data_IF_629772203142
#
_entry.id   IF_629772203142
#
_cell.length_a   1.000
_cell.length_b   1.000
_cell.length_c   1.000
_cell.angle_alpha   90.00
_cell.angle_beta   90.00
_cell.angle_gamma   90.00
#
_symmetry.space_group_name_H-M   'P 1'
#
loop_
_entity.id
_entity.type
_entity.pdbx_description
1 polymer ?
#
# COMPACT_ATOMS: atom_id res chain seq x y z
N UNK A 1 -11.80 66.52 -13.69
CA UNK A 1 -12.83 65.22 -13.06
C UNK A 1 -12.49 63.72 -12.92
N UNK A 2 -12.10 62.95 -12.14
CA UNK A 2 -11.72 62.98 -11.00
C UNK A 2 -11.03 61.76 -10.55
N UNK A 3 -10.18 61.75 -9.48
CA UNK A 3 -8.88 60.88 -9.18
C UNK A 3 -9.78 60.36 -7.69
N UNK A 4 -9.17 59.08 -7.56
CA UNK A 4 -9.57 58.25 -6.75
C UNK A 4 -8.79 56.65 -6.82
N UNK A 5 -7.89 55.97 -6.53
CA UNK A 5 -7.25 55.28 -5.46
C UNK A 5 -7.99 54.24 -5.05
N UNK A 6 -7.58 53.12 -4.71
CA UNK A 6 -7.13 52.48 -4.14
C UNK A 6 -6.57 50.97 -4.28
N UNK A 7 -5.49 49.92 -4.56
CA UNK A 7 -4.13 49.65 -3.74
C UNK A 7 -5.36 48.54 -2.53
N UNK A 8 -4.95 47.31 -2.65
CA UNK A 8 -3.77 46.61 -1.83
C UNK A 8 -3.47 45.15 -2.15
N UNK A 9 -2.14 44.86 -2.56
CA UNK A 9 -1.68 43.88 -2.84
C UNK A 9 -1.66 42.76 -1.47
N UNK A 10 -1.40 41.23 -1.54
CA UNK A 10 -1.17 40.86 -0.96
C UNK A 10 -0.56 39.49 -1.65
N UNK A 11 0.95 39.20 -1.53
CA UNK A 11 1.80 38.08 -1.84
C UNK A 11 1.26 37.25 -1.01
N UNK A 12 1.14 35.71 -1.09
CA UNK A 12 1.62 34.83 -0.34
C UNK A 12 2.11 33.79 -1.01
N UNK A 13 3.60 33.31 -1.42
CA UNK A 13 4.24 32.42 -1.33
C UNK A 13 3.83 30.95 -1.27
N UNK A 14 4.78 30.18 -2.58
CA UNK A 14 4.88 28.88 -3.05
C UNK A 14 4.76 27.93 -1.57
N UNK A 15 4.57 26.57 -1.37
CA UNK A 15 5.04 25.67 -0.72
C UNK A 15 4.15 24.29 -1.54
N UNK A 16 5.58 24.04 -2.58
CA UNK A 16 5.18 22.47 -2.81
C UNK A 16 5.16 21.39 -1.67
N UNK A 17 3.90 20.83 -1.86
CA UNK A 17 3.66 19.10 -1.10
C UNK A 17 3.97 18.31 -2.39
N UNK A 18 5.28 18.09 -2.16
CA UNK A 18 6.24 16.96 -2.38
C UNK A 18 5.35 15.77 -1.59
N UNK A 19 5.29 14.43 -2.45
CA UNK A 19 4.39 13.11 -1.80
C UNK A 19 5.03 12.91 -0.57
N UNK A 20 5.38 13.74 0.60
CA UNK A 20 6.46 12.59 1.50
C UNK A 20 5.82 11.14 1.80
N UNK A 21 6.44 10.43 1.20
CA UNK A 21 6.21 9.07 1.33
C UNK A 21 7.40 8.96 3.03
N UNK A 22 6.79 9.02 3.73
CA UNK A 22 7.21 8.97 5.21
C UNK A 22 7.30 7.95 5.82
N UNK A 23 8.32 6.71 5.05
CA UNK A 23 8.07 5.68 5.90
C UNK A 23 8.59 5.89 7.55
N UNK A 24 7.50 6.10 8.42
CA UNK A 24 7.50 5.60 9.78
C UNK A 24 8.11 4.40 10.38
N UNK A 25 9.11 3.76 10.74
CA UNK A 25 9.31 3.13 11.29
C UNK A 25 8.84 2.87 12.79
N UNK A 26 7.75 2.39 13.35
CA UNK A 26 7.07 2.30 14.61
C UNK A 26 7.50 0.85 14.91
N UNK A 27 8.70 0.43 15.41
CA UNK A 27 8.39 -0.37 16.46
C UNK A 27 7.92 -1.72 16.35
N UNK A 28 8.91 -2.85 15.96
CA UNK A 28 8.46 -3.76 16.57
C UNK A 28 9.79 -4.26 17.60
N UNK A 29 9.16 -3.54 18.81
CA UNK A 29 9.43 -4.04 20.41
C UNK A 29 8.69 -4.39 21.43
N UNK A 30 8.19 -5.81 21.59
CA UNK A 30 7.67 -6.14 22.72
C UNK A 30 7.92 -7.82 22.72
N UNK A 31 9.33 -7.61 23.58
CA UNK A 31 9.62 -9.22 24.08
C UNK A 31 8.93 -9.85 25.44
N UNK A 32 8.45 -11.11 24.89
CA UNK A 32 7.90 -11.65 26.42
C UNK A 32 9.02 -11.84 27.42
N UNK A 33 8.01 -11.70 28.58
CA UNK A 33 8.64 -11.41 29.75
C UNK A 33 7.82 -12.17 30.96
N UNK A 34 7.80 -13.49 30.85
CA UNK A 34 6.74 -14.68 32.02
C UNK A 34 7.24 -14.23 33.28
N UNK A 35 6.48 -14.73 34.16
CA UNK A 35 6.93 -15.80 35.50
C UNK A 35 5.97 -15.07 36.63
N UNK A 36 5.14 -15.71 37.41
CA UNK A 36 4.49 -15.94 38.43
C UNK A 36 3.15 -16.07 39.04
N UNK A 37 2.09 -16.57 38.70
CA UNK A 37 1.02 -16.64 39.53
C UNK A 37 1.10 -18.00 40.17
N UNK A 38 0.98 -17.83 41.65
CA UNK A 38 1.14 -18.88 42.86
C UNK A 38 0.04 -19.59 42.76
N UNK A 39 -0.15 -20.59 42.84
CA UNK A 39 -1.14 -21.74 44.02
C UNK A 39 -2.05 -20.91 44.76
N UNK A 40 -3.25 -20.90 44.78
CA UNK A 40 -3.66 -21.87 45.75
C UNK A 40 -5.89 -21.82 45.95
N UNK A 41 -5.97 -23.41 45.98
CA UNK A 41 -7.33 -23.89 46.95
C UNK A 41 -8.56 -24.13 46.32
N UNK A 42 -8.93 -25.24 46.25
CA UNK A 42 -10.19 -25.67 46.73
C UNK A 42 -11.42 -25.31 45.82
N UNK A 43 -11.43 -26.62 44.72
CA UNK A 43 -12.81 -27.68 44.90
C UNK A 43 -13.92 -26.81 44.48
N UNK A 44 -14.08 -27.37 43.35
CA UNK A 44 -15.94 -28.00 43.08
C UNK A 44 -15.64 -28.01 41.94
N UNK A 45 -16.06 -29.54 41.51
CA UNK A 45 -16.53 -30.67 40.32
C UNK A 45 -17.57 -29.97 39.65
N UNK A 46 -17.62 -29.20 38.63
CA UNK A 46 -18.75 -29.26 37.58
C UNK A 46 -18.51 -29.77 36.10
N UNK A 47 -18.46 -30.83 35.93
CA UNK A 47 -18.48 -31.64 34.36
C UNK A 47 -19.33 -30.25 33.74
N UNK A 48 -19.14 -29.43 33.31
CA UNK A 48 -19.84 -28.73 32.22
C UNK A 48 -19.14 -29.51 30.51
N UNK A 49 -20.37 -29.73 30.41
CA UNK A 49 -20.46 -30.35 28.66
C UNK A 49 -19.91 -29.83 27.99
N UNK A 50 -18.63 -29.23 27.32
CA UNK A 50 -17.98 -28.46 26.15
C UNK A 50 -18.59 -29.19 24.88
N UNK A 51 -19.90 -28.69 25.26
CA UNK A 51 -20.29 -28.94 23.46
C UNK A 51 -19.69 -28.07 22.70
N UNK A 52 -18.72 -29.20 21.59
CA UNK A 52 -17.51 -28.18 20.97
C UNK A 52 -18.98 -28.08 19.46
N UNK A 53 -19.60 -26.98 19.96
CA UNK A 53 -19.89 -25.48 18.42
C UNK A 53 -18.85 -25.55 17.94
N UNK A 54 -18.51 -26.55 16.90
CA UNK A 54 -17.42 -25.80 15.56
C UNK A 54 -18.66 -24.55 15.12
N UNK A 55 -17.97 -23.73 15.44
CA UNK A 55 -18.86 -22.58 14.04
C UNK A 55 -18.32 -23.59 12.83
N UNK A 56 -19.24 -24.02 12.18
CA UNK A 56 -19.69 -24.05 11.17
C UNK A 56 -19.91 -23.10 10.23
N UNK A 57 -18.75 -22.64 9.96
CA UNK A 57 -18.74 -21.65 8.83
C UNK A 57 -18.92 -22.21 7.32
N UNK A 58 -20.37 -22.53 7.37
CA UNK A 58 -21.24 -22.30 6.37
C UNK A 58 -21.03 -21.14 5.78
N UNK A 59 -19.85 -20.99 4.66
CA UNK A 59 -20.04 -19.92 3.65
C UNK A 59 -20.85 -19.99 2.48
N UNK A 60 -21.89 -19.71 3.30
CA UNK A 60 -22.58 -18.83 2.08
C UNK A 60 -22.08 -18.13 1.87
N UNK A 61 -22.00 -17.47 0.57
CA UNK A 61 -20.84 -16.90 0.32
C UNK A 61 -22.39 -15.41 -0.08
N UNK A 62 -23.05 -15.48 1.30
CA UNK A 62 -24.13 -14.30 1.13
C UNK A 62 -23.01 -13.15 -0.01
N UNK A 63 -23.75 -12.34 -0.79
CA UNK A 63 -22.81 -11.46 -1.12
C UNK A 63 -23.34 -9.63 -0.82
N UNK A 64 -23.39 -10.22 0.76
CA UNK A 64 -23.61 -8.89 1.88
C UNK A 64 -22.39 -8.44 1.60
N UNK A 65 -22.71 -7.06 2.73
CA UNK A 65 -21.68 -6.11 2.96
C UNK A 65 -20.07 -6.55 3.38
N UNK A 66 -20.39 -7.92 4.00
CA UNK A 66 -19.41 -8.47 5.14
C UNK A 66 -18.12 -8.86 3.68
N UNK A 67 -18.59 -9.26 2.61
CA UNK A 67 -17.82 -10.01 1.57
C UNK A 67 -17.07 -8.88 0.99
N UNK A 68 -17.82 -7.54 0.60
CA UNK A 68 -17.02 -6.39 0.04
C UNK A 68 -15.47 -5.95 0.83
N UNK A 69 -16.28 -5.93 2.29
CA UNK A 69 -15.33 -5.44 3.34
C UNK A 69 -14.09 -7.19 3.44
N UNK A 70 -14.15 -8.17 3.13
CA UNK A 70 -13.05 -8.89 2.74
C UNK A 70 -12.24 -8.75 1.62
N UNK A 71 -13.04 -8.48 0.66
CA UNK A 71 -12.15 -7.70 -0.41
C UNK A 71 -11.05 -7.19 -0.26
N UNK A 72 -11.48 -6.11 0.38
CA UNK A 72 -10.79 -4.66 0.22
C UNK A 72 -9.39 -5.48 1.57
N UNK A 73 -9.96 -6.50 2.86
CA UNK A 73 -9.02 -6.21 3.46
C UNK A 73 -8.11 -7.26 2.71
N UNK A 74 -8.02 -8.32 2.08
CA UNK A 74 -7.21 -9.02 1.47
C UNK A 74 -6.02 -8.31 0.47
N UNK A 75 -7.33 -7.19 -0.74
CA UNK A 75 -6.51 -6.53 -1.29
C UNK A 75 -5.54 -5.55 -0.74
N UNK A 76 -5.71 -4.88 0.51
CA UNK A 76 -4.61 -4.29 1.38
C UNK A 76 -3.49 -5.20 1.89
N UNK A 77 -4.07 -5.93 2.05
CA UNK A 77 -2.97 -7.10 2.50
C UNK A 77 -1.97 -7.12 1.49
N UNK A 78 -2.43 -7.45 0.39
CA UNK A 78 -1.39 -8.06 -0.52
C UNK A 78 -1.12 -7.00 -1.19
N UNK A 79 -0.92 -5.33 -1.30
CA UNK A 79 -0.51 -4.54 -1.55
C UNK A 79 0.81 -3.52 -0.27
N UNK A 80 -0.01 -4.19 1.02
CA UNK A 80 1.27 -4.34 1.76
C UNK A 80 2.36 -5.21 1.76
N UNK A 81 1.93 -6.80 1.48
CA UNK A 81 3.03 -7.62 1.21
C UNK A 81 4.08 -7.24 0.50
N UNK A 82 3.38 -6.44 -1.24
CA UNK A 82 4.25 -5.98 -2.37
C UNK A 82 5.01 -5.27 -1.57
N UNK A 83 4.56 -4.26 -0.74
CA UNK A 83 5.39 -3.07 -0.28
C UNK A 83 6.48 -3.69 0.88
N UNK A 84 6.53 -4.93 1.34
CA UNK A 84 7.43 -4.98 2.41
C UNK A 84 8.30 -5.92 1.39
N UNK A 85 8.08 -6.64 0.35
CA UNK A 85 8.59 -7.49 0.09
C UNK A 85 9.87 -7.14 -1.05
N UNK A 86 9.43 -5.36 -1.57
CA UNK A 86 10.53 -4.88 -2.72
C UNK A 86 10.85 -3.72 -2.21
N UNK A 87 10.64 -2.61 -1.11
CA UNK A 87 10.77 -1.65 -0.49
C UNK A 87 12.58 -1.64 -0.48
N UNK A 88 12.94 -2.92 1.00
CA UNK A 88 14.22 -2.82 1.05
C UNK A 88 15.12 -2.93 -0.29
N UNK A 89 14.61 -3.98 -1.10
CA UNK A 89 15.81 -3.89 -2.06
C UNK A 89 15.48 -2.73 -3.17
N UNK A 90 14.72 -2.00 -3.57
CA UNK A 90 14.53 -1.07 -4.03
C UNK A 90 15.54 0.15 -3.50
N UNK A 91 14.97 0.64 -2.25
CA UNK A 91 16.10 0.77 -1.45
C UNK A 91 17.52 0.94 -1.95
N UNK A 92 17.81 -0.20 -0.99
CA UNK A 92 19.71 -0.85 -1.49
C UNK A 92 20.03 -0.42 -2.60
N UNK A 93 18.84 -0.38 -3.66
CA UNK A 93 19.75 -0.51 -4.97
C UNK A 93 19.79 1.19 -5.31
N UNK A 94 18.95 1.96 -4.92
CA UNK A 94 18.80 3.27 -5.40
C UNK A 94 20.43 3.81 -3.97
N UNK A 95 20.17 3.11 -3.38
CA UNK A 95 21.94 3.62 -2.51
C UNK A 95 22.97 2.91 -2.79
N UNK A 96 23.27 1.90 -3.49
CA UNK A 96 24.29 1.36 -4.42
C UNK A 96 24.63 2.10 -5.27
N UNK A 97 23.78 2.67 -6.14
CA UNK A 97 24.14 3.70 -7.09
C UNK A 97 24.05 5.14 -6.72
N UNK A 98 23.77 5.77 -5.90
CA UNK A 98 24.23 6.81 -5.26
C UNK A 98 25.24 7.01 -5.02
N UNK A 99 26.41 5.82 -4.21
CA UNK A 99 27.60 5.45 -4.20
C UNK A 99 28.30 5.59 -4.99
N UNK A 100 28.25 4.92 -6.29
CA UNK A 100 28.96 4.73 -7.35
C UNK A 100 29.02 5.90 -7.75
N UNK A 101 28.43 6.85 -8.44
CA UNK A 101 27.88 8.14 -8.50
C UNK A 101 28.57 9.07 -7.86
N UNK A 102 28.30 8.62 -6.62
CA UNK A 102 28.96 9.73 -5.78
C UNK A 102 27.79 11.23 -5.44
N UNK A 103 26.67 10.91 -6.00
CA UNK A 103 25.39 11.38 -5.82
C UNK A 103 25.54 12.21 -4.49
N UNK A 104 25.83 13.38 -4.49
CA UNK A 104 25.48 14.55 -2.97
C UNK A 104 24.31 14.48 -2.69
N UNK A 105 23.65 15.24 -1.25
CA UNK A 105 22.41 14.73 -0.18
C UNK A 105 21.39 15.25 -1.58
N UNK A 106 21.95 16.76 -2.34
CA UNK A 106 21.43 17.73 -2.96
C UNK A 106 20.73 16.72 -4.48
N UNK A 107 21.79 16.30 -5.28
CA UNK A 107 21.75 15.68 -6.46
C UNK A 107 20.91 14.28 -6.18
N UNK A 108 20.88 13.53 -5.15
CA UNK A 108 20.45 11.84 -4.96
C UNK A 108 19.27 12.17 -4.98
N UNK A 109 17.90 12.91 -4.94
CA UNK A 109 16.58 12.77 -5.23
C UNK A 109 16.56 13.26 -6.94
N UNK A 110 17.10 14.18 -7.31
CA UNK A 110 16.87 14.35 -8.74
C UNK A 110 17.13 13.09 -9.16
N UNK A 111 18.38 12.28 -9.25
CA UNK A 111 18.56 10.83 -10.32
C UNK A 111 17.87 9.95 -9.66
N UNK A 112 17.28 9.85 -8.42
CA UNK A 112 16.63 9.20 -8.21
C UNK A 112 15.35 8.89 -8.27
N UNK A 113 14.63 10.03 -8.27
CA UNK A 113 13.54 10.02 -8.91
C UNK A 113 12.73 9.93 -9.98
N UNK A 114 13.42 9.29 -11.27
CA UNK A 114 13.22 8.46 -12.29
C UNK A 114 13.43 7.51 -11.99
N UNK A 115 13.95 6.55 -10.96
CA UNK A 115 13.83 5.27 -10.97
C UNK A 115 12.59 4.73 -10.55
N UNK A 116 11.73 5.83 -9.13
CA UNK A 116 10.69 5.79 -8.66
C UNK A 116 9.51 6.14 -9.11
N UNK A 117 9.59 7.32 -10.06
CA UNK A 117 8.55 8.01 -10.62
C UNK A 117 8.75 8.45 -12.00
N UNK A 118 8.43 7.90 -13.25
CA UNK A 118 8.45 7.81 -14.62
C UNK A 118 6.59 8.23 -15.38
N UNK A 119 6.72 7.86 -16.64
CA UNK A 119 5.49 7.72 -17.53
C UNK A 119 4.79 6.71 -17.17
N UNK A 120 5.82 5.50 -17.30
CA UNK A 120 5.05 4.39 -16.71
C UNK A 120 4.38 3.97 -15.12
N UNK A 121 5.06 4.98 -14.24
CA UNK A 121 4.63 4.70 -13.13
C UNK A 121 3.60 5.60 -12.99
N UNK A 122 3.55 6.29 -13.45
CA UNK A 122 2.94 7.43 -13.09
C UNK A 122 1.16 7.11 -14.07
N UNK A 123 1.35 6.35 -15.37
CA UNK A 123 0.33 5.72 -15.89
C UNK A 123 -0.43 4.47 -14.69
N UNK A 124 0.39 3.32 -14.87
CA UNK A 124 -0.19 2.76 -13.47
C UNK A 124 -0.91 3.24 -12.38
N UNK A 125 -0.12 4.33 -11.75
CA UNK A 125 -0.67 5.45 -10.71
C UNK A 125 -2.48 5.52 -10.60
N UNK A 126 -2.27 6.23 -11.99
CA UNK A 126 -3.57 6.82 -12.62
C UNK A 126 -4.69 5.99 -13.09
N UNK A 127 -4.12 4.44 -13.54
CA UNK A 127 -5.62 3.44 -13.49
C UNK A 127 -5.70 3.07 -12.28
N UNK A 128 -4.82 2.87 -11.29
CA UNK A 128 -5.17 2.67 -9.64
C UNK A 128 -6.29 3.76 -9.15
N UNK A 129 -6.47 4.76 -9.49
CA UNK A 129 -7.18 5.88 -9.13
C UNK A 129 -8.45 5.78 -9.90
N UNK A 130 -8.38 5.40 -11.05
CA UNK A 130 -9.29 5.43 -11.62
C UNK A 130 -10.56 4.00 -11.30
N UNK A 131 -9.72 2.95 -10.86
CA UNK A 131 -10.23 1.75 -10.44
C UNK A 131 -10.79 1.79 -8.94
N UNK A 132 -10.31 2.69 -8.03
CA UNK A 132 -10.67 3.47 -6.71
C UNK A 132 -11.96 3.89 -6.92
N UNK A 133 -11.88 4.97 -7.63
CA UNK A 133 -13.38 5.92 -8.01
C UNK A 133 -14.27 4.91 -8.66
N UNK A 134 -14.07 4.08 -9.05
CA UNK A 134 -14.71 3.24 -10.06
C UNK A 134 -15.16 1.87 -8.54
N UNK A 135 -14.79 1.70 -7.32
CA UNK A 135 -14.79 0.71 -6.86
C UNK A 135 -15.66 1.75 -5.61
N UNK A 136 -15.62 3.03 -5.47
CA UNK A 136 -16.16 3.74 -5.10
C UNK A 136 -17.86 4.04 -5.17
N UNK A 137 -17.97 3.79 -6.67
CA UNK A 137 -19.99 3.46 -7.08
C UNK A 137 -20.16 2.47 -6.76
N UNK A 138 -19.48 1.53 -6.39
CA UNK A 138 -20.28 0.24 -5.66
C UNK A 138 -21.03 0.71 -4.44
N UNK A 139 -22.53 0.46 -4.36
CA UNK A 139 -23.13 0.44 -3.19
C UNK A 139 -24.06 -0.60 -3.44
N UNK A 140 -23.64 -1.83 -1.95
CA UNK A 140 -24.66 -2.94 -1.86
C UNK A 140 -25.72 -2.47 -1.44
N UNK A 141 -25.83 -2.21 -1.25
CA UNK A 141 -27.59 -1.33 -0.65
C UNK A 141 -28.26 -0.64 -1.78
N UNK A 142 -28.00 -0.50 -3.18
CA UNK A 142 -28.56 0.02 -4.57
C UNK A 142 -28.53 -1.31 -4.67
N UNK A 143 -28.27 -2.71 -4.88
CA UNK A 143 -28.67 -3.43 -5.57
C UNK A 143 -30.38 -4.06 -5.37
N UNK A 144 -31.49 -4.13 -6.36
CA UNK A 144 -32.37 -4.66 -6.38
C UNK A 144 -32.81 -6.27 -6.13
N UNK A 145 -31.73 -7.25 -6.15
CA UNK A 145 -31.82 -8.80 -5.53
C UNK A 145 -30.69 -9.04 -5.27
N UNK A 146 -30.72 -10.54 -4.34
CA UNK A 146 -29.38 -11.12 -4.23
C UNK A 146 -28.27 -11.44 -5.77
N UNK A 147 -28.94 -11.56 -6.58
CA UNK A 147 -27.86 -11.96 -7.86
C UNK A 147 -27.54 -10.47 -8.06
N UNK A 148 -28.16 -9.27 -8.09
CA UNK A 148 -27.26 -8.09 -8.11
C UNK A 148 -26.56 -7.50 -7.24
N UNK A 149 -26.59 -8.13 -6.40
CA UNK A 149 -25.29 -8.18 -5.17
C UNK A 149 -23.76 -9.01 -5.17
N UNK A 150 -24.63 -9.79 -5.96
CA UNK A 150 -23.45 -11.02 -6.34
C UNK A 150 -22.94 -10.23 -7.30
N UNK A 151 -23.53 -9.96 -8.59
CA UNK A 151 -22.72 -9.53 -9.83
C UNK A 151 -22.33 -8.18 -9.41
N UNK A 152 -22.24 -7.33 -8.68
CA UNK A 152 -21.64 -5.91 -8.16
C UNK A 152 -20.65 -6.22 -7.57
N UNK A 153 -20.58 -7.65 -6.84
CA UNK A 153 -19.67 -8.23 -6.13
C UNK A 153 -18.42 -8.97 -6.74
N UNK A 154 -19.05 -9.66 -8.02
CA UNK A 154 -17.87 -9.84 -9.14
C UNK A 154 -17.05 -9.16 -9.43
N UNK A 155 -17.63 -7.95 -9.99
CA UNK A 155 -16.96 -6.67 -10.40
C UNK A 155 -16.12 -6.14 -9.63
N UNK A 156 -16.56 -5.69 -8.47
CA UNK A 156 -15.34 -4.95 -7.46
C UNK A 156 -14.27 -6.17 -7.13
N UNK A 157 -14.49 -7.26 -7.36
CA UNK A 157 -13.14 -8.11 -7.02
C UNK A 157 -12.09 -7.78 -7.78
N UNK A 158 -12.77 -7.70 -9.32
CA UNK A 158 -12.25 -8.12 -10.56
C UNK A 158 -11.70 -6.28 -10.78
N UNK A 159 -11.98 -5.74 -10.08
CA UNK A 159 -11.45 -4.02 -10.42
C UNK A 159 -10.38 -3.77 -8.93
N UNK A 160 -10.21 -4.67 -7.80
CA UNK A 160 -9.60 -4.26 -6.76
C UNK A 160 -8.53 -5.55 -7.20
N UNK A 161 -8.35 -6.72 -8.19
CA UNK A 161 -7.92 -7.72 -8.29
C UNK A 161 -6.60 -6.75 -9.61
N UNK A 162 -7.83 -5.91 -10.26
CA UNK A 162 -6.65 -5.20 -11.18
C UNK A 162 -5.64 -4.02 -10.33
N UNK A 163 -6.40 -3.22 -9.07
CA UNK A 163 -5.36 -2.34 -8.29
C UNK A 163 -3.84 -3.39 -7.85
N UNK A 164 -3.98 -4.37 -8.04
CA UNK A 164 -2.82 -5.66 -6.71
C UNK A 164 -2.08 -5.52 -8.18
N UNK A 165 -2.53 -6.39 -9.37
CA UNK A 165 -1.95 -6.26 -10.38
C UNK A 165 -0.98 -5.05 -10.68
N UNK A 166 -1.20 -4.02 -10.93
CA UNK A 166 -0.89 -2.76 -11.05
C UNK A 166 0.20 -2.13 -10.20
N UNK A 167 -0.29 -2.21 -8.93
CA UNK A 167 0.72 -2.41 -7.97
C UNK A 167 2.27 -2.92 -7.90
N UNK A 168 1.91 -4.39 -8.51
CA UNK A 168 2.85 -5.27 -8.53
C UNK A 168 3.77 -4.92 -9.75
N UNK A 169 2.91 -4.76 -10.97
CA UNK A 169 3.70 -4.21 -12.49
C UNK A 169 4.75 -3.02 -11.99
N UNK A 170 4.14 -2.15 -11.20
CA UNK A 170 4.86 -0.93 -10.58
C UNK A 170 5.96 -1.18 -9.80
N UNK A 171 6.12 -2.03 -9.38
CA UNK A 171 7.10 -2.84 -8.26
C UNK A 171 8.29 -3.34 -9.18
N UNK A 172 7.95 -4.35 -10.00
CA UNK A 172 8.58 -4.59 -11.29
C UNK A 172 8.96 -3.93 -11.89
N UNK A 173 8.55 -3.18 -12.58
CA UNK A 173 8.50 -1.81 -13.24
C UNK A 173 10.15 -1.17 -12.89
N UNK A 174 10.00 -1.10 -11.05
CA UNK A 174 10.86 0.15 -10.92
C UNK A 174 12.17 -1.15 -10.63
N UNK A 175 11.92 -2.26 -9.86
CA UNK A 175 13.55 -2.92 -9.75
C UNK A 175 13.75 -3.45 -11.34
N UNK A 176 13.17 -3.54 -12.34
CA UNK A 176 13.82 -3.71 -13.64
C UNK A 176 14.95 -2.74 -13.58
N UNK A 177 14.89 -1.40 -14.10
CA UNK A 177 15.24 -0.03 -13.98
C UNK A 177 16.48 -0.17 -13.12
N UNK A 178 16.37 -0.54 -11.72
CA UNK A 178 17.45 -0.51 -11.34
C UNK A 178 18.34 -1.37 -11.32
N UNK A 179 18.07 -2.57 -11.61
CA UNK A 179 18.71 -3.66 -12.31
C UNK A 179 19.59 -3.50 -13.46
N UNK A 180 18.83 -2.65 -14.62
CA UNK A 180 18.97 -2.46 -15.70
C UNK A 180 20.34 -1.29 -15.13
N UNK A 181 20.27 -0.30 -14.59
CA UNK A 181 21.37 0.70 -13.89
C UNK A 181 22.28 -0.33 -13.49
N UNK A 182 22.12 -0.99 -12.32
CA UNK A 182 23.11 -1.63 -12.10
C UNK A 182 23.90 -2.28 -12.71
N UNK A 183 23.99 -3.33 -13.54
CA UNK A 183 24.40 -3.96 -14.47
C UNK A 183 25.14 -3.28 -15.70
N UNK A 184 24.74 -1.85 -15.52
CA UNK A 184 25.74 -1.09 -16.52
C UNK A 184 26.91 -0.50 -15.77
N UNK A 185 26.61 -0.15 -14.46
CA UNK A 185 27.68 0.07 -13.20
C UNK A 185 28.61 -0.70 -12.93
N UNK A 186 27.96 -2.02 -13.04
CA UNK A 186 29.26 -3.34 -13.03
C UNK A 186 29.64 -3.61 -14.02
N UNK A 187 29.20 -3.44 -15.26
CA UNK A 187 30.20 -3.87 -16.40
C UNK A 187 31.25 -2.37 -16.42
N UNK A 188 30.99 -1.33 -16.62
CA UNK A 188 31.92 0.01 -16.24
C UNK A 188 33.15 -0.02 -15.16
N UNK A 189 32.97 -0.79 -13.76
CA UNK A 189 34.24 -1.09 -13.07
C UNK A 189 34.68 -2.42 -13.59
N UNK A 190 34.27 -3.03 -14.51
CA UNK A 190 35.57 -4.10 -14.75
C UNK A 190 36.56 -3.71 -16.06
N UNK A 191 35.90 -2.78 -16.28
CA UNK A 191 37.59 -2.30 -17.60
C UNK A 191 38.20 -1.74 -17.16
N UNK A 192 38.67 -0.91 -16.38
CA UNK A 192 39.49 -0.11 -15.69
C UNK A 192 40.74 -0.90 -14.72
#
# INVERSE_FOLDING_TARGET
>A
MGRAFARVEHAKKASGSAGRWAFRPSECANRLGASEIGMQVRGLFIVLFVGASAPAFAQATVCGAGAFKAVMAETGAAISGLQEANAKAVQAKLQALRAFHNWSDEAYPVHATPFVKDDTTTALDAANRALLVKVQSFDASNAASEDGRCSMLREFRLAMDEVVKNTAAKWRHMVAKLDAAMSTVMQAGMGE
#
